data_IF_347573469535
#
_entry.id   IF_347573469535
#
_cell.length_a   1.000
_cell.length_b   1.000
_cell.length_c   1.000
_cell.angle_alpha   90.00
_cell.angle_beta   90.00
_cell.angle_gamma   90.00
#
_symmetry.space_group_name_H-M   'P 1'
#
loop_
_entity.id
_entity.type
_entity.pdbx_description
1 polymer ?
#
# COMPACT_ATOMS: atom_id res chain seq x y z
N UNK A 1 -42.60 68.74 10.05
CA UNK A 1 -41.61 68.60 9.10
C UNK A 1 -40.70 68.36 10.48
N UNK A 2 -39.96 67.39 10.37
CA UNK A 2 -39.34 66.96 10.87
C UNK A 2 -38.24 65.68 10.36
N UNK A 3 -36.82 66.07 9.55
CA UNK A 3 -35.93 65.25 9.00
C UNK A 3 -35.06 64.61 9.52
N UNK A 4 -35.32 63.31 9.39
CA UNK A 4 -34.40 62.36 9.74
C UNK A 4 -33.35 62.13 9.18
N UNK A 5 -32.14 62.45 9.21
CA UNK A 5 -31.07 62.19 8.40
C UNK A 5 -30.20 61.05 9.24
N UNK A 6 -29.99 60.01 8.60
CA UNK A 6 -29.19 58.93 9.26
C UNK A 6 -28.32 58.66 8.32
N UNK A 7 -27.28 58.96 8.98
CA UNK A 7 -25.70 59.03 9.17
C UNK A 7 -25.00 57.77 8.73
N UNK A 8 -24.91 56.96 7.46
CA UNK A 8 -24.57 55.76 7.12
C UNK A 8 -23.25 55.49 7.26
N UNK A 9 -22.59 55.02 8.37
CA UNK A 9 -21.37 55.29 8.53
C UNK A 9 -20.46 53.30 7.89
N UNK A 10 -20.10 53.74 6.93
CA UNK A 10 -19.33 52.50 5.66
C UNK A 10 -18.24 52.53 6.51
N UNK A 11 -17.83 51.35 7.31
CA UNK A 11 -16.38 51.17 7.47
C UNK A 11 -15.90 50.46 6.83
N UNK A 12 -15.34 50.99 6.25
CA UNK A 12 -13.97 50.29 5.07
C UNK A 12 -13.15 49.32 5.99
N UNK A 13 -13.14 47.87 5.71
CA UNK A 13 -12.56 46.63 6.28
C UNK A 13 -11.37 47.40 5.78
N UNK A 14 -10.04 47.72 6.05
CA UNK A 14 -8.58 47.48 5.86
C UNK A 14 -8.33 45.83 5.48
N UNK A 15 -8.37 45.69 4.34
CA UNK A 15 -7.93 44.11 3.91
C UNK A 15 -6.52 44.11 4.57
N UNK A 16 -6.47 43.28 5.99
CA UNK A 16 -4.87 42.95 6.66
C UNK A 16 -4.02 42.22 5.28
N UNK A 17 -2.91 42.81 4.92
CA UNK A 17 -2.04 42.01 3.90
C UNK A 17 -1.53 40.75 4.77
N UNK A 18 -1.91 39.79 3.84
CA UNK A 18 -1.97 38.20 4.03
C UNK A 18 -0.26 37.84 4.17
N UNK A 19 -0.17 37.87 5.48
CA UNK A 19 1.56 37.41 6.00
C UNK A 19 2.36 36.38 4.54
N UNK A 20 3.66 36.67 4.32
CA UNK A 20 4.36 36.05 3.81
C UNK A 20 4.41 34.82 4.12
N UNK A 21 3.97 34.26 2.60
CA UNK A 21 3.95 32.52 3.28
C UNK A 21 5.52 32.10 3.95
N UNK A 22 5.19 31.14 4.85
CA UNK A 22 6.35 30.60 5.66
C UNK A 22 6.77 29.63 4.81
N UNK A 23 8.21 30.39 4.68
CA UNK A 23 9.59 29.72 3.79
C UNK A 23 9.69 27.64 3.84
N UNK A 24 8.89 27.46 5.16
CA UNK A 24 8.98 26.10 5.03
C UNK A 24 8.06 25.30 4.84
N UNK A 25 6.70 26.23 5.11
CA UNK A 25 5.02 25.67 4.31
C UNK A 25 5.29 25.71 2.47
N UNK A 26 5.86 26.63 2.25
CA UNK A 26 5.68 26.32 0.99
C UNK A 26 6.88 25.48 0.00
N UNK A 27 8.32 25.05 1.40
CA UNK A 27 9.00 23.89 0.55
C UNK A 27 8.44 22.47 0.81
N UNK A 28 7.65 22.52 1.91
CA UNK A 28 6.64 21.69 2.20
C UNK A 28 5.58 21.11 1.14
N UNK A 29 4.82 22.14 0.71
CA UNK A 29 3.70 21.98 -0.77
C UNK A 29 4.60 21.59 -1.64
N UNK A 30 5.74 22.11 -1.96
CA UNK A 30 5.97 21.52 -3.39
C UNK A 30 6.85 20.13 -3.14
N UNK A 31 7.38 19.85 -2.15
CA UNK A 31 7.69 17.81 -1.45
C UNK A 31 6.35 17.47 -2.04
N UNK A 32 5.58 17.82 -1.08
CA UNK A 32 4.05 16.65 -1.30
C UNK A 32 3.91 17.05 -2.97
N UNK A 33 3.96 17.40 -3.46
CA UNK A 33 3.43 17.72 -4.88
C UNK A 33 4.34 16.76 -5.19
N UNK A 34 5.35 17.02 -5.25
CA UNK A 34 6.45 16.10 -5.97
C UNK A 34 6.64 14.62 -5.73
N UNK A 35 6.42 14.19 -4.47
CA UNK A 35 5.74 13.17 -3.90
C UNK A 35 4.77 12.39 -4.44
N UNK A 36 3.75 13.41 -4.78
CA UNK A 36 2.23 13.12 -5.69
C UNK A 36 2.84 12.61 -6.71
N UNK A 37 3.55 13.58 -7.46
CA UNK A 37 3.81 13.37 -9.10
C UNK A 37 4.36 12.54 -9.33
N UNK A 38 6.13 12.55 -8.77
CA UNK A 38 6.88 11.35 -9.01
C UNK A 38 6.93 10.10 -8.50
N UNK A 39 6.17 9.64 -7.65
CA UNK A 39 6.12 8.51 -6.96
C UNK A 39 4.62 7.99 -6.91
N UNK A 40 3.42 8.53 -6.03
CA UNK A 40 2.40 7.91 -5.67
C UNK A 40 1.59 7.29 -7.42
N UNK A 41 1.48 8.52 -7.96
CA UNK A 41 0.46 9.07 -9.11
C UNK A 41 1.22 7.68 -9.98
N UNK A 42 2.20 7.67 -10.20
CA UNK A 42 3.20 6.17 -11.32
C UNK A 42 3.05 5.19 -10.34
N UNK A 43 2.91 5.16 -8.93
CA UNK A 43 3.14 3.81 -8.48
C UNK A 43 1.14 3.42 -8.76
N UNK A 44 0.36 3.33 -8.41
CA UNK A 44 -1.10 3.46 -8.57
C UNK A 44 -1.69 3.34 -9.91
N UNK A 45 -0.95 4.36 -11.06
CA UNK A 45 -1.00 3.67 -12.36
C UNK A 45 -0.84 2.35 -12.41
N UNK A 46 0.52 1.65 -12.20
CA UNK A 46 1.21 0.52 -12.33
C UNK A 46 0.45 -0.07 -11.53
N UNK A 47 0.23 0.09 -10.74
CA UNK A 47 -1.26 -1.32 -9.70
C UNK A 47 -2.90 -1.48 -10.75
N UNK A 48 -2.80 0.00 -11.24
CA UNK A 48 -4.68 -0.23 -11.89
C UNK A 48 -4.50 -1.11 -13.34
N UNK A 49 -2.89 -1.00 -14.02
CA UNK A 49 -2.50 -1.67 -15.07
C UNK A 49 -2.23 -3.22 -15.17
N UNK A 50 -1.82 -3.27 -13.87
CA UNK A 50 -1.38 -4.89 -13.32
C UNK A 50 -3.02 -5.65 -12.77
N UNK A 51 -3.55 -5.00 -12.58
CA UNK A 51 -5.12 -5.65 -11.70
C UNK A 51 -5.89 -5.79 -12.81
N UNK A 52 -6.01 -4.70 -13.78
CA UNK A 52 -6.65 -4.66 -14.84
C UNK A 52 -6.12 -5.85 -15.63
N UNK A 53 -4.79 -6.16 -16.06
CA UNK A 53 -4.58 -7.48 -16.77
C UNK A 53 -4.85 -8.59 -16.21
N UNK A 54 -4.75 -8.54 -14.12
CA UNK A 54 -4.89 -9.68 -13.49
C UNK A 54 -6.92 -9.96 -14.03
N UNK A 55 -7.33 -9.01 -14.23
CA UNK A 55 -8.98 -9.26 -14.07
C UNK A 55 -9.04 -9.48 -15.68
N UNK A 56 -8.53 -9.70 -16.34
CA UNK A 56 -8.61 -10.01 -18.09
C UNK A 56 -8.26 -11.15 -18.18
N UNK A 57 -6.89 -12.05 -17.04
CA UNK A 57 -6.36 -13.20 -17.32
C UNK A 57 -7.47 -14.01 -16.47
N UNK A 58 -8.18 -13.73 -15.68
CA UNK A 58 -9.37 -14.23 -14.72
C UNK A 58 -10.77 -14.56 -15.91
N UNK A 59 -10.68 -13.51 -16.25
CA UNK A 59 -11.83 -13.38 -17.46
C UNK A 59 -11.71 -14.48 -18.27
N UNK A 60 -10.52 -14.54 -19.18
CA UNK A 60 -10.06 -15.19 -20.08
C UNK A 60 -9.71 -17.02 -19.83
N UNK A 61 -9.51 -17.21 -18.30
CA UNK A 61 -9.61 -18.16 -17.75
C UNK A 61 -10.60 -18.89 -17.53
N UNK A 62 -12.13 -18.10 -17.38
CA UNK A 62 -13.33 -18.80 -16.87
C UNK A 62 -13.81 -18.57 -17.76
N UNK A 63 -13.78 -18.43 -19.45
CA UNK A 63 -14.36 -18.13 -20.65
C UNK A 63 -13.52 -19.53 -21.20
N UNK A 64 -12.52 -20.25 -20.92
CA UNK A 64 -12.36 -21.49 -21.56
C UNK A 64 -11.92 -22.56 -20.26
N UNK A 65 -12.61 -22.52 -19.14
CA UNK A 65 -11.49 -23.09 -17.60
C UNK A 65 -11.61 -24.82 -17.86
N UNK A 66 -11.60 -25.31 -18.40
CA UNK A 66 -11.40 -26.78 -18.66
C UNK A 66 -9.87 -26.87 -19.71
N UNK A 67 -9.47 -25.76 -20.44
CA UNK A 67 -8.33 -25.74 -21.30
C UNK A 67 -7.21 -23.90 -20.61
N UNK A 68 -7.69 -23.39 -19.67
CA UNK A 68 -7.45 -22.35 -19.38
C UNK A 68 -6.10 -22.47 -18.78
N UNK A 69 -5.05 -21.26 -18.95
CA UNK A 69 -3.87 -21.33 -18.71
C UNK A 69 -3.25 -20.89 -17.39
N UNK A 70 -2.96 -21.76 -16.46
CA UNK A 70 -3.01 -21.60 -15.40
C UNK A 70 -1.65 -21.01 -15.02
N UNK A 71 -1.05 -20.90 -15.16
CA UNK A 71 0.61 -20.13 -15.51
C UNK A 71 0.30 -18.90 -15.71
N UNK A 72 -0.47 -18.49 -16.53
CA UNK A 72 -1.15 -16.66 -16.97
C UNK A 72 -1.77 -16.24 -16.08
N UNK A 73 -2.82 -17.43 -14.69
CA UNK A 73 -3.48 -16.50 -13.90
C UNK A 73 -2.45 -16.62 -12.50
N UNK A 74 -1.54 -16.77 -12.60
CA UNK A 74 -0.40 -16.66 -11.74
C UNK A 74 0.92 -15.45 -11.93
N UNK A 75 1.14 -15.35 -13.00
CA UNK A 75 2.47 -14.81 -13.65
C UNK A 75 1.05 -13.01 -13.66
N UNK A 76 -0.20 -13.15 -13.57
CA UNK A 76 -1.09 -12.23 -13.69
C UNK A 76 -1.20 -11.43 -11.84
N UNK A 77 -1.31 -12.62 -11.34
CA UNK A 77 -1.25 -12.42 -9.95
C UNK A 77 0.07 -11.56 -9.25
N UNK A 78 0.92 -12.56 -9.55
CA UNK A 78 2.32 -11.69 -9.50
C UNK A 78 2.62 -10.61 -9.64
N UNK A 79 2.40 -10.14 -11.09
CA UNK A 79 2.65 -8.91 -11.58
C UNK A 79 1.53 -7.86 -10.72
N UNK A 80 0.44 -7.99 -10.45
CA UNK A 80 -0.28 -7.63 -9.38
C UNK A 80 0.30 -7.12 -7.80
N UNK A 81 0.80 -8.46 -7.53
CA UNK A 81 1.41 -8.34 -6.47
C UNK A 81 2.88 -7.05 -6.19
N UNK A 82 3.57 -7.59 -7.04
CA UNK A 82 4.59 -6.43 -7.48
C UNK A 82 4.08 -5.60 -7.15
N UNK A 83 3.12 -5.18 -7.54
CA UNK A 83 2.48 -3.48 -8.08
C UNK A 83 2.16 -2.87 -7.30
N UNK A 84 1.06 -3.88 -6.38
CA UNK A 84 0.67 -3.29 -5.08
C UNK A 84 1.71 -3.41 -4.06
N UNK A 85 2.98 -4.24 -3.61
CA UNK A 85 4.06 -3.94 -2.93
C UNK A 85 4.84 -2.52 -2.93
N UNK A 86 4.83 -2.16 -3.93
CA UNK A 86 5.15 -0.71 -4.51
C UNK A 86 4.49 0.18 -4.17
N UNK A 87 2.95 -0.03 -4.03
CA UNK A 87 2.22 0.79 -3.52
C UNK A 87 1.65 1.19 -1.96
N UNK A 88 1.30 -0.24 -1.60
CA UNK A 88 0.83 -0.21 0.28
C UNK A 88 1.16 0.38 0.71
N UNK A 89 3.15 1.13 0.05
CA UNK A 89 3.62 1.67 1.14
C UNK A 89 3.12 2.99 1.82
N UNK A 90 1.98 3.48 0.64
CA UNK A 90 1.07 5.03 0.78
C UNK A 90 -0.29 4.77 1.50
N UNK A 91 -0.60 4.50 2.35
CA UNK A 91 -1.65 5.35 3.07
C UNK A 91 -2.27 6.28 3.34
N UNK A 92 -1.49 7.43 2.91
CA UNK A 92 -2.56 9.08 2.76
C UNK A 92 -3.23 8.89 1.31
N UNK A 93 -4.59 9.89 1.71
CA UNK A 93 -5.24 9.92 0.22
C UNK A 93 -6.29 8.52 0.05
N UNK A 94 -6.51 8.75 -1.23
CA UNK A 94 -7.86 7.47 -0.89
C UNK A 94 -8.07 6.12 -1.04
N UNK A 95 -6.74 5.52 -0.96
CA UNK A 95 -6.56 4.48 -0.07
C UNK A 95 -7.31 4.29 0.96
N UNK A 96 -7.22 5.15 1.95
CA UNK A 96 -8.03 4.89 3.38
C UNK A 96 -9.29 4.76 3.22
N UNK A 97 -9.83 5.43 2.21
CA UNK A 97 -11.25 5.51 2.12
C UNK A 97 -11.93 4.12 1.70
N UNK A 98 -12.99 4.12 2.59
CA UNK A 98 -14.19 2.33 2.54
C UNK A 98 -13.06 1.31 2.51
N UNK A 99 -12.25 0.96 3.41
CA UNK A 99 -11.38 0.09 3.69
C UNK A 99 -10.43 -0.27 2.96
N UNK A 100 -10.33 0.47 1.21
CA UNK A 100 -9.49 0.05 0.23
C UNK A 100 -8.26 -1.33 0.48
N UNK A 101 -7.59 -0.37 1.06
CA UNK A 101 -6.47 -1.22 1.64
C UNK A 101 -6.70 -2.14 2.35
N UNK A 102 -7.73 -2.89 3.26
CA UNK A 102 -7.83 -3.51 4.05
C UNK A 102 -8.15 -4.86 2.96
N UNK A 103 -9.39 -4.23 2.06
CA UNK A 103 -10.20 -4.86 1.01
C UNK A 103 -8.87 -5.30 -0.45
N UNK A 104 -8.30 -4.62 -0.61
CA UNK A 104 -7.26 -4.95 -1.57
C UNK A 104 -6.06 -6.15 -1.18
N UNK A 105 -5.37 -6.44 0.42
CA UNK A 105 -4.80 -7.14 1.09
C UNK A 105 -5.16 -7.17 2.43
N UNK A 106 -5.67 -8.14 2.68
CA UNK A 106 -6.09 -8.47 4.36
C UNK A 106 -4.71 -8.94 5.12
N UNK A 107 -3.61 -8.32 5.67
CA UNK A 107 -2.90 -9.06 6.23
C UNK A 107 -1.75 -7.83 7.01
N UNK A 108 -1.70 -8.29 8.40
CA UNK A 108 -1.00 -9.61 9.01
C UNK A 108 -2.87 -9.53 9.66
N UNK A 109 -2.91 -11.40 8.78
CA UNK A 109 -4.45 -11.77 9.04
C UNK A 109 -4.53 -12.74 10.90
N UNK A 110 -5.42 -12.81 11.74
CA UNK A 110 -5.35 -12.88 13.00
C UNK A 110 -6.20 -14.46 12.64
N UNK A 111 -6.16 -15.70 12.99
CA UNK A 111 -7.10 -16.58 13.59
C UNK A 111 -7.70 -17.00 12.07
N UNK A 112 -6.84 -17.28 11.00
CA UNK A 112 -6.89 -17.65 9.56
C UNK A 112 -8.56 -17.03 8.92
N UNK A 113 -8.62 -15.75 9.29
CA UNK A 113 -10.17 -15.65 8.68
C UNK A 113 -10.27 -15.42 7.36
N UNK A 114 -9.02 -14.85 6.59
CA UNK A 114 -9.37 -15.13 4.81
C UNK A 114 -9.68 -16.77 4.27
N UNK A 115 -9.26 -18.16 5.17
CA UNK A 115 -9.74 -18.84 5.03
C UNK A 115 -11.27 -18.99 5.24
N UNK A 116 -11.62 -18.81 6.46
CA UNK A 116 -12.92 -19.31 6.60
C UNK A 116 -13.93 -18.32 5.97
N UNK A 117 -13.72 -16.95 5.65
CA UNK A 117 -14.55 -16.11 4.76
C UNK A 117 -14.24 -16.81 3.08
N UNK A 118 -13.16 -17.18 3.09
CA UNK A 118 -13.21 -17.87 1.47
C UNK A 118 -13.65 -18.89 1.40
N UNK A 119 -13.81 -20.42 2.53
CA UNK A 119 -14.30 -21.25 2.52
C UNK A 119 -16.07 -21.15 2.22
N UNK A 120 -16.84 -19.95 3.19
CA UNK A 120 -17.81 -20.18 3.16
C UNK A 120 -18.16 -19.50 1.59
N UNK A 121 -17.68 -18.36 1.03
CA UNK A 121 -18.09 -17.63 -0.31
C UNK A 121 -18.10 -18.71 -0.80
N UNK A 122 -17.11 -20.04 -0.64
CA UNK A 122 -16.86 -20.61 -1.74
C UNK A 122 -17.74 -21.83 -2.08
N UNK A 123 -18.39 -22.44 -0.69
CA UNK A 123 -19.41 -22.96 0.20
C UNK A 123 -21.01 -22.79 -0.30
N UNK A 124 -21.69 -21.38 -0.10
CA UNK A 124 -22.41 -20.50 -1.00
C UNK A 124 -23.24 -20.52 -2.01
N UNK A 125 -22.16 -20.66 -3.19
CA UNK A 125 -22.67 -21.04 -4.58
C UNK A 125 -23.30 -19.98 -5.09
N UNK A 126 -23.82 -18.98 -4.81
CA UNK A 126 -25.04 -17.87 -4.96
C UNK A 126 -24.33 -16.54 -5.76
N UNK A 127 -24.43 -16.37 -7.08
CA UNK A 127 -23.52 -15.37 -7.78
C UNK A 127 -24.12 -14.04 -7.14
N UNK A 128 -25.14 -14.49 -6.72
CA UNK A 128 -25.73 -13.09 -5.97
C UNK A 128 -24.27 -12.10 -4.94
N UNK A 129 -23.65 -13.10 -4.23
CA UNK A 129 -22.54 -12.73 -3.34
C UNK A 129 -21.55 -11.79 -3.96
N UNK A 130 -21.66 -12.15 -5.46
CA UNK A 130 -20.27 -11.77 -6.33
C UNK A 130 -20.97 -10.52 -7.16
N UNK A 131 -22.07 -9.38 -6.72
CA UNK A 131 -22.49 -8.76 -7.51
C UNK A 131 -21.73 -7.56 -6.74
N UNK A 132 -21.31 -6.47 -7.20
CA UNK A 132 -20.33 -5.10 -6.93
C UNK A 132 -21.16 -4.47 -5.69
N UNK A 133 -22.01 -4.41 -5.19
CA UNK A 133 -22.78 -3.75 -4.53
C UNK A 133 -22.51 -4.88 -2.81
N UNK A 134 -23.33 -6.19 -3.03
CA UNK A 134 -22.83 -7.23 -1.94
C UNK A 134 -21.67 -7.52 -2.06
N UNK A 135 -20.84 -7.24 -2.71
CA UNK A 135 -19.27 -7.88 -2.68
C UNK A 135 -18.73 -6.93 -1.97
N UNK A 136 -18.84 -6.00 -2.47
CA UNK A 136 -18.11 -4.63 -1.94
C UNK A 136 -18.28 -4.53 -0.24
N UNK A 137 -19.51 -4.79 0.30
CA UNK A 137 -19.96 -4.97 1.63
C UNK A 137 -19.77 -5.92 2.00
N UNK A 138 -19.12 -7.14 1.40
CA UNK A 138 -18.44 -8.70 2.61
C UNK A 138 -17.73 -8.45 3.09
N UNK A 139 -17.18 -9.56 3.79
CA UNK A 139 -15.47 -9.23 4.75
C UNK A 139 -14.48 -9.23 3.51
N UNK A 140 -13.43 -7.90 4.09
CA UNK A 140 -12.72 -7.59 3.67
C UNK A 140 -11.68 -8.52 3.15
N UNK A 141 -11.52 -9.83 3.67
CA UNK A 141 -10.27 -10.88 3.95
C UNK A 141 -10.74 -11.73 3.03
N UNK A 142 -12.07 -11.71 2.21
CA UNK A 142 -12.11 -12.36 1.09
C UNK A 142 -12.27 -11.70 -0.14
N UNK A 143 -12.07 -10.07 -0.11
CA UNK A 143 -11.89 -9.94 -1.38
C UNK A 143 -10.48 -9.01 -2.07
N UNK A 144 -9.45 -9.43 -1.49
CA UNK A 144 -8.18 -8.97 -1.97
C UNK A 144 -7.02 -10.40 -2.66
N UNK A 145 -5.81 -9.91 -2.74
CA UNK A 145 -4.75 -10.74 -3.04
C UNK A 145 -4.28 -11.68 -1.82
N UNK A 146 -4.77 -11.86 -0.44
CA UNK A 146 -4.55 -12.75 0.38
C UNK A 146 -5.31 -13.89 0.45
N UNK A 147 -6.90 -13.76 -0.36
CA UNK A 147 -7.73 -14.81 -0.77
C UNK A 147 -7.33 -15.47 -2.37
N UNK A 148 -6.83 -14.75 -3.20
CA UNK A 148 -6.28 -14.94 -4.29
C UNK A 148 -4.82 -15.68 -4.40
N UNK A 149 -4.61 -15.38 -3.71
CA UNK A 149 -3.04 -16.38 -3.59
C UNK A 149 -3.24 -17.82 -3.06
N UNK A 150 -4.55 -18.13 -1.76
CA UNK A 150 -5.48 -19.10 -1.26
C UNK A 150 -6.18 -20.07 -2.63
N UNK A 151 -6.55 -19.10 -3.67
CA UNK A 151 -7.22 -20.16 -4.51
C UNK A 151 -5.80 -20.67 -5.72
N UNK A 152 -4.79 -19.85 -6.04
CA UNK A 152 -4.07 -19.84 -6.92
C UNK A 152 -2.55 -21.15 -6.07
N UNK A 153 -2.58 -21.07 -4.62
CA UNK A 153 -1.27 -21.34 -4.19
C UNK A 153 -1.62 -22.52 -3.43
N UNK A 154 -3.24 -22.49 -2.93
CA UNK A 154 -2.91 -23.70 -1.56
C UNK A 154 -3.27 -25.30 -1.91
N UNK A 155 -3.24 -26.33 -1.50
CA UNK A 155 -3.39 -27.78 -2.06
C UNK A 155 -2.44 -27.94 -2.59
N UNK A 156 -2.81 -29.38 -2.69
CA UNK A 156 -1.90 -30.36 -3.72
C UNK A 156 -1.81 -29.97 -5.19
N UNK A 157 -3.03 -29.55 -5.51
CA UNK A 157 -3.01 -29.76 -6.90
C UNK A 157 -3.93 -28.43 -7.40
N UNK A 158 -3.82 -26.83 -6.70
CA UNK A 158 -5.05 -25.87 -7.50
C UNK A 158 -5.68 -25.88 -8.80
N UNK A 159 -4.45 -25.60 -9.67
CA UNK A 159 -5.20 -25.78 -11.26
C UNK A 159 -6.28 -26.95 -11.20
N UNK A 160 -6.32 -27.94 -10.47
CA UNK A 160 -7.00 -29.00 -10.95
C UNK A 160 -8.44 -28.85 -10.55
N UNK A 161 -8.41 -28.10 -8.94
CA UNK A 161 -9.39 -27.58 -8.52
C UNK A 161 -10.38 -26.05 -9.11
N UNK A 162 -9.57 -25.38 -9.86
CA UNK A 162 -9.97 -24.45 -10.42
C UNK A 162 -10.59 -25.18 -11.92
N UNK A 163 -10.27 -26.30 -12.41
CA UNK A 163 -10.37 -26.81 -13.84
C UNK A 163 -11.39 -27.91 -13.53
N UNK A 164 -11.83 -28.40 -12.40
CA UNK A 164 -12.61 -29.12 -12.18
C UNK A 164 -14.13 -29.27 -12.59
N UNK A 165 -14.48 -30.05 -13.40
CA UNK A 165 -15.96 -29.78 -14.18
C UNK A 165 -17.18 -29.75 -12.67
N UNK A 166 -18.25 -29.45 -13.20
CA UNK A 166 -19.56 -29.15 -12.73
C UNK A 166 -19.12 -27.77 -12.04
N UNK A 167 -20.50 -27.24 -11.07
CA UNK A 167 -20.63 -26.18 -10.27
C UNK A 167 -19.48 -25.81 -9.28
N UNK A 168 -19.32 -26.21 -8.99
CA UNK A 168 -17.84 -26.17 -8.07
C UNK A 168 -16.55 -25.58 -8.54
N UNK A 169 -16.22 -26.27 -9.22
CA UNK A 169 -15.11 -25.58 -10.23
C UNK A 169 -15.14 -24.51 -11.44
N UNK A 170 -16.72 -24.72 -11.03
CA UNK A 170 -16.88 -22.63 -12.06
C UNK A 170 -17.07 -21.90 -11.18
N UNK A 171 -17.73 -22.13 -9.94
CA UNK A 171 -17.57 -21.04 -8.80
C UNK A 171 -16.95 -21.19 -8.49
N UNK A 172 -15.81 -21.62 -8.29
CA UNK A 172 -14.75 -21.03 -7.82
C UNK A 172 -13.92 -20.48 -8.92
N UNK A 173 -13.88 -20.46 -9.82
CA UNK A 173 -13.08 -19.73 -10.97
C UNK A 173 -13.82 -18.44 -11.20
N UNK A 174 -15.51 -18.16 -10.51
CA UNK A 174 -16.59 -16.77 -10.66
C UNK A 174 -15.72 -16.14 -9.53
N UNK A 175 -15.34 -16.90 -7.84
CA UNK A 175 -15.02 -16.07 -7.17
C UNK A 175 -13.70 -15.26 -7.14
N UNK A 176 -12.63 -15.69 -7.89
CA UNK A 176 -11.23 -15.98 -8.44
C UNK A 176 -11.43 -14.54 -9.06
N UNK A 177 -12.55 -14.50 -10.21
CA UNK A 177 -12.74 -13.56 -11.30
C UNK A 177 -13.43 -12.27 -10.69
N UNK A 178 -14.72 -12.53 -9.59
CA UNK A 178 -15.00 -11.46 -8.84
C UNK A 178 -14.00 -10.87 -7.77
N UNK A 179 -12.92 -11.36 -7.10
CA UNK A 179 -12.16 -10.72 -6.44
C UNK A 179 -10.89 -9.91 -7.40
N UNK A 180 -10.69 -10.14 -8.48
CA UNK A 180 -9.76 -9.80 -9.32
C UNK A 180 -10.04 -8.60 -10.22
N UNK A 181 -11.46 -8.46 -10.46
CA UNK A 181 -12.58 -7.43 -10.83
C UNK A 181 -12.62 -6.21 -9.71
N UNK A 182 -13.18 -6.71 -8.46
CA UNK A 182 -13.02 -5.25 -7.26
C UNK A 182 -11.47 -5.21 -7.00
N UNK A 183 -10.62 -5.59 -7.38
CA UNK A 183 -8.79 -5.33 -7.14
C UNK A 183 -8.56 -4.25 -8.46
N UNK A 184 -9.21 -4.64 -9.77
CA UNK A 184 -9.55 -3.32 -10.56
C UNK A 184 -10.13 -2.27 -10.69
N UNK A 185 -10.71 -2.80 -10.03
CA UNK A 185 -12.24 -1.33 -9.77
C UNK A 185 -11.36 -0.38 -8.32
N UNK A 186 -11.14 -1.30 -7.64
CA UNK A 186 -9.90 -0.28 -6.16
C UNK A 186 -8.93 0.32 -6.53
N UNK A 187 -7.69 -0.09 -7.26
CA UNK A 187 -7.29 0.29 -8.38
C UNK A 187 -7.00 2.03 -9.19
N UNK A 188 -8.16 1.53 -9.62
CA UNK A 188 -8.54 2.38 -10.80
C UNK A 188 -9.38 3.81 -9.77
N UNK A 189 -10.10 3.42 -9.53
CA UNK A 189 -10.81 4.43 -8.17
C UNK A 189 -9.83 5.33 -7.51
N UNK A 190 -8.67 4.46 -6.76
CA UNK A 190 -7.83 5.46 -6.26
C UNK A 190 -6.95 6.10 -7.21
N UNK A 191 -6.62 5.87 -8.24
CA UNK A 191 -5.66 6.07 -9.30
C UNK A 191 -6.73 7.72 -9.79
N UNK A 192 -8.12 7.38 -10.11
CA UNK A 192 -8.61 8.56 -10.53
C UNK A 192 -9.05 9.93 -9.76
N UNK A 193 -9.10 9.08 -8.08
CA UNK A 193 -8.78 10.17 -7.34
C UNK A 193 -7.93 11.27 -6.50
N UNK A 194 -6.93 10.25 -7.08
CA UNK A 194 -5.59 11.04 -7.06
C UNK A 194 -5.00 12.33 -8.55
N UNK A 195 -5.92 11.62 -9.60
CA UNK A 195 -5.73 12.21 -10.89
C UNK A 195 -6.49 13.59 -11.54
N UNK A 196 -7.79 12.86 -10.77
CA UNK A 196 -8.85 13.85 -11.14
C UNK A 196 -8.70 15.65 -10.97
N UNK A 197 -9.40 16.11 -12.18
CA UNK A 197 -9.80 17.68 -12.21
C UNK A 197 -9.67 18.39 -10.65
N UNK A 198 -10.72 18.01 -9.71
CA UNK A 198 -10.96 17.77 -7.96
C UNK A 198 -10.22 16.66 -7.11
N UNK A 199 -8.69 15.89 -7.90
CA UNK A 199 -8.54 15.01 -7.09
C UNK A 199 -7.03 15.48 -6.41
N UNK A 200 -6.97 14.78 -5.47
CA UNK A 200 -5.45 14.67 -4.59
C UNK A 200 -4.56 16.19 -5.10
N UNK A 201 -3.96 15.53 -5.90
CA UNK A 201 -2.72 16.11 -7.08
C UNK A 201 -3.53 18.18 -6.80
N UNK A 202 -4.56 17.99 -7.31
CA UNK A 202 -5.19 19.28 -8.11
C UNK A 202 -4.86 20.43 -6.49
N UNK A 203 -5.72 19.31 -5.84
CA UNK A 203 -5.68 19.99 -3.82
C UNK A 203 -4.64 20.51 -3.44
N UNK A 204 -3.54 19.30 -3.30
CA UNK A 204 -1.93 19.89 -2.69
C UNK A 204 -1.50 21.14 -3.79
N UNK A 205 -1.46 20.95 -5.24
CA UNK A 205 -1.27 21.83 -5.94
C UNK A 205 -2.18 23.41 -5.76
N UNK A 206 -2.75 23.52 -5.53
CA UNK A 206 -3.92 24.42 -4.97
C UNK A 206 -3.82 24.91 -3.52
N UNK A 207 -2.59 24.17 -2.41
CA UNK A 207 -2.76 24.42 -1.29
C UNK A 207 -3.79 24.64 -0.48
N UNK A 208 -4.98 23.56 -0.89
CA UNK A 208 -6.00 22.99 -0.05
C UNK A 208 -6.15 21.64 0.02
N UNK A 209 -7.45 21.48 1.29
CA UNK A 209 -7.50 20.33 1.83
C UNK A 209 -8.40 19.43 0.94
N UNK A 210 -8.25 17.56 1.21
CA UNK A 210 -8.69 16.95 0.42
C UNK A 210 -9.80 15.88 0.67
N UNK A 211 -11.33 15.81 0.98
CA UNK A 211 -12.18 15.15 1.52
C UNK A 211 -11.30 14.47 3.28
N UNK A 212 -11.40 16.08 4.06
CA UNK A 212 -11.03 16.20 5.29
C UNK A 212 -9.83 14.77 5.97
N UNK A 213 -8.83 14.74 4.62
CA UNK A 213 -7.75 13.74 5.03
C UNK A 213 -7.07 14.35 5.53
N UNK A 214 -6.57 15.45 4.44
CA UNK A 214 -5.58 16.75 4.90
C UNK A 214 -6.13 18.34 4.99
N UNK A 215 -5.78 19.03 5.52
CA UNK A 215 -6.51 20.21 5.71
C UNK A 215 -5.22 21.07 4.48
N UNK A 216 -4.21 21.26 3.67
CA UNK A 216 -3.28 21.40 3.18
C UNK A 216 -2.55 20.96 3.09
N UNK A 217 -1.47 21.92 2.01
CA UNK A 217 -0.32 20.83 1.10
C UNK A 217 0.96 20.28 2.08
N UNK A 218 1.04 21.38 2.69
CA UNK A 218 1.74 21.12 4.08
C UNK A 218 1.61 20.10 5.27
N UNK A 219 0.38 19.90 5.60
CA UNK A 219 -0.27 18.18 6.05
C UNK A 219 -0.03 17.32 5.38
N UNK A 220 -0.36 17.54 3.95
CA UNK A 220 0.05 16.12 3.15
C UNK A 220 1.10 15.95 3.05
N UNK A 221 2.24 17.00 3.18
CA UNK A 221 3.93 16.67 3.21
C UNK A 221 3.82 15.67 4.94
N UNK A 222 3.44 16.07 5.90
CA UNK A 222 3.65 15.45 6.79
C UNK A 222 2.94 14.05 6.50
N UNK A 223 1.81 14.03 6.21
CA UNK A 223 1.16 12.69 6.02
C UNK A 223 1.94 11.54 5.38
N UNK A 224 2.46 11.97 4.20
CA UNK A 224 3.59 11.39 3.23
C UNK A 224 5.14 11.21 3.70
N UNK A 225 5.44 11.97 4.81
CA UNK A 225 6.90 11.52 5.34
C UNK A 225 6.03 10.71 6.40
N UNK A 226 5.25 10.85 6.79
CA UNK A 226 4.79 9.61 8.04
C UNK A 226 4.55 8.03 7.51
N UNK A 227 3.92 8.34 6.28
CA UNK A 227 3.84 6.97 5.44
C UNK A 227 5.53 6.30 4.98
N UNK A 228 6.14 7.39 4.86
CA UNK A 228 7.60 6.81 4.47
C UNK A 228 8.22 6.33 5.89
N UNK A 229 7.95 7.17 6.76
CA UNK A 229 9.00 5.94 8.26
C UNK A 229 7.77 5.20 8.33
N UNK A 230 6.72 4.97 7.68
CA UNK A 230 5.83 3.52 8.50
C UNK A 230 6.11 2.48 7.55
N UNK A 231 6.73 3.03 5.80
CA UNK A 231 6.86 1.95 5.15
C UNK A 231 8.36 1.09 5.71
N UNK A 232 8.86 1.51 6.39
CA UNK A 232 10.39 1.14 6.69
C UNK A 232 10.02 0.01 7.92
N UNK A 233 9.01 0.38 8.96
CA UNK A 233 8.29 0.10 9.72
C UNK A 233 7.18 -1.08 9.65
N UNK A 234 6.80 -1.08 8.74
CA UNK A 234 5.89 -2.63 8.21
C UNK A 234 7.00 -3.25 7.67
N UNK A 235 7.92 -3.08 7.27
CA UNK A 235 9.18 -4.35 6.72
C UNK A 235 9.64 -4.81 7.95
N UNK A 236 10.43 -4.11 9.06
CA UNK A 236 11.20 -4.86 9.65
C UNK A 236 10.38 -4.99 11.04
N UNK A 237 9.45 -4.68 11.67
CA UNK A 237 8.21 -4.51 12.85
C UNK A 237 7.23 -5.73 12.73
N UNK A 238 6.45 -5.64 10.81
CA UNK A 238 5.78 -6.00 10.54
C UNK A 238 5.59 -7.52 9.85
N UNK A 239 6.60 -7.26 9.19
CA UNK A 239 7.04 -8.51 7.80
C UNK A 239 7.55 -9.77 8.41
N UNK A 240 9.17 -8.97 9.18
CA UNK A 240 9.89 -9.84 9.07
C UNK A 240 9.99 -10.13 10.68
N UNK A 241 9.85 -9.13 11.79
CA UNK A 241 9.99 -9.41 13.05
C UNK A 241 9.21 -10.67 13.81
N UNK A 242 8.01 -10.95 13.42
CA UNK A 242 6.78 -12.00 13.60
C UNK A 242 7.31 -13.06 13.15
N UNK A 243 7.91 -13.71 11.75
CA UNK A 243 8.27 -14.47 11.24
C UNK A 243 9.75 -14.88 11.80
N UNK A 244 10.81 -14.10 12.57
CA UNK A 244 11.79 -14.38 12.93
C UNK A 244 11.40 -14.96 14.33
N UNK A 245 10.58 -14.69 15.30
CA UNK A 245 10.44 -14.41 16.89
C UNK A 245 11.28 -13.98 17.55
N UNK A 246 10.99 -14.44 18.82
CA UNK A 246 11.88 -13.82 19.27
C UNK A 246 13.43 -14.78 19.80
N UNK A 247 13.76 -16.06 19.08
CA UNK A 247 14.99 -16.80 18.48
C UNK A 247 14.76 -17.92 17.35
N UNK A 248 15.20 -18.51 17.48
CA UNK A 248 15.17 -19.73 16.07
C UNK A 248 14.15 -20.54 16.28
N UNK A 249 14.17 -20.89 17.79
CA UNK A 249 12.97 -21.98 18.09
C UNK A 249 11.79 -21.40 18.21
N UNK A 250 11.28 -20.33 17.74
CA UNK A 250 10.14 -19.37 17.85
C UNK A 250 9.76 -18.43 16.78
N UNK A 251 10.90 -19.11 15.69
CA UNK A 251 10.48 -18.91 14.58
C UNK A 251 9.16 -18.87 13.94
N UNK A 252 8.24 -18.72 13.21
CA UNK A 252 7.25 -18.67 12.44
C UNK A 252 6.82 -18.60 10.89
N UNK A 253 7.91 -19.21 10.03
CA UNK A 253 7.57 -19.46 8.58
C UNK A 253 6.03 -18.97 8.12
N UNK A 254 5.27 -19.51 8.02
CA UNK A 254 4.02 -19.21 8.14
C UNK A 254 3.13 -18.05 8.36
N UNK A 255 3.96 -17.22 9.27
CA UNK A 255 3.66 -15.67 9.86
C UNK A 255 4.28 -14.74 8.32
N UNK A 256 5.09 -15.00 7.55
CA UNK A 256 5.25 -14.46 6.19
C UNK A 256 3.84 -13.81 5.24
N UNK A 257 4.39 -12.81 4.81
CA UNK A 257 3.21 -12.56 4.14
C UNK A 257 3.82 -12.96 2.56
N UNK A 258 2.53 -13.29 2.15
CA UNK A 258 2.80 -14.30 0.88
C UNK A 258 3.35 -15.47 0.82
N UNK A 259 3.06 -15.94 1.50
CA UNK A 259 4.37 -17.36 1.98
C UNK A 259 3.89 -18.48 1.56
N UNK A 260 2.53 -18.59 1.22
CA UNK A 260 2.12 -19.73 -0.30
C UNK A 260 2.77 -19.87 -1.38
N UNK A 261 2.72 -18.35 -1.61
CA UNK A 261 3.13 -17.91 -3.53
C UNK A 261 5.20 -17.69 -3.29
N UNK A 262 5.95 -17.83 -1.66
CA UNK A 262 7.11 -18.11 -1.79
C UNK A 262 7.24 -16.28 -2.14
N UNK A 263 6.34 -15.01 -1.77
CA UNK A 263 6.61 -13.53 -2.08
C UNK A 263 7.73 -12.59 -1.43
N UNK A 264 7.62 -13.15 0.18
CA UNK A 264 7.98 -12.59 1.18
C UNK A 264 9.35 -11.57 0.94
N UNK A 265 10.34 -12.27 0.38
CA UNK A 265 11.45 -11.78 0.26
C UNK A 265 11.22 -10.71 -1.06
N UNK A 266 10.50 -10.93 -1.72
CA UNK A 266 10.07 -10.50 -3.16
C UNK A 266 9.44 -9.06 -3.11
N UNK A 267 8.50 -9.48 -2.22
CA UNK A 267 7.85 -8.21 -1.51
C UNK A 267 8.40 -7.07 -0.83
N UNK A 268 8.79 -7.74 0.31
CA UNK A 268 10.09 -6.48 1.00
C UNK A 268 11.24 -5.88 0.25
N UNK A 269 11.78 -6.09 -0.76
CA UNK A 269 12.71 -5.94 -2.16
C UNK A 269 11.62 -4.53 -2.22
N UNK A 270 10.80 -5.03 -2.93
CA UNK A 270 10.13 -3.63 -3.57
C UNK A 270 9.52 -3.07 -2.97
N UNK A 271 9.21 -3.09 -1.60
CA UNK A 271 8.81 -2.24 -0.40
C UNK A 271 9.92 -1.19 -0.50
N UNK A 272 10.66 -2.00 -0.51
CA UNK A 272 12.01 -1.13 0.47
C UNK A 272 12.37 -0.27 -1.11
N UNK A 273 12.34 -0.64 -2.64
CA UNK A 273 12.82 0.32 -3.91
C UNK A 273 11.48 1.20 -3.85
N UNK A 274 10.52 1.05 -3.56
CA UNK A 274 9.06 2.06 -3.42
C UNK A 274 9.40 3.05 -2.19
N UNK A 275 9.78 2.63 -1.03
CA UNK A 275 10.21 3.56 -0.06
C UNK A 275 11.25 4.59 -0.40
N UNK A 276 12.33 3.70 -1.13
CA UNK A 276 13.89 4.85 -1.95
C UNK A 276 12.78 5.92 -2.64
N UNK A 277 12.23 5.83 -3.50
CA UNK A 277 11.55 6.32 -4.64
C UNK A 277 10.75 7.10 -3.84
N UNK A 278 9.92 6.84 -2.71
CA UNK A 278 9.25 7.94 -2.01
C UNK A 278 9.75 8.67 -1.57
N UNK A 279 11.49 8.43 -1.12
CA UNK A 279 12.05 9.19 -0.14
C UNK A 279 12.67 10.66 -1.00
N UNK A 280 12.82 10.08 -2.35
CA UNK A 280 13.72 11.15 -3.27
C UNK A 280 13.40 12.36 -3.10
N UNK A 281 11.92 12.36 -3.40
CA UNK A 281 11.66 14.04 -3.15
C UNK A 281 11.59 15.15 -1.95
N UNK A 282 11.66 14.12 -1.17
CA UNK A 282 12.61 14.65 0.02
C UNK A 282 13.71 14.81 0.61
N UNK A 283 14.24 13.57 0.47
CA UNK A 283 15.82 13.96 -0.05
C UNK A 283 16.66 14.86 -1.05
N UNK A 284 16.06 15.68 -2.22
CA UNK A 284 16.46 16.25 -3.16
C UNK A 284 15.80 17.91 -2.01
N UNK A 285 15.52 18.05 -1.17
CA UNK A 285 15.12 18.78 -0.91
C UNK A 285 15.88 19.09 0.74
N UNK A 286 16.68 18.55 0.73
CA UNK A 286 17.92 18.42 2.28
C UNK A 286 19.30 18.56 1.48
N UNK A 287 20.23 19.43 2.13
CA UNK A 287 21.28 19.54 1.69
C UNK A 287 21.86 18.41 1.77
N UNK A 288 23.30 17.89 0.56
CA UNK A 288 23.75 16.88 0.86
C UNK A 288 24.61 16.53 1.84
N UNK A 289 25.14 17.67 2.33
CA UNK A 289 26.14 17.44 3.44
C UNK A 289 25.23 16.92 4.65
N UNK A 290 23.83 16.99 4.46
CA UNK A 290 23.25 16.77 6.08
C UNK A 290 22.33 15.22 5.55
N UNK A 291 22.65 15.04 4.87
CA UNK A 291 22.17 13.55 4.02
C UNK A 291 23.07 12.34 4.10
N UNK A 292 24.50 12.56 3.98
CA UNK A 292 25.25 11.48 3.70
C UNK A 292 25.11 10.22 4.51
N UNK A 293 24.82 10.64 5.21
CA UNK A 293 24.60 8.86 6.50
C UNK A 293 23.59 8.27 6.32
N UNK A 294 22.26 9.00 5.87
CA UNK A 294 21.06 8.69 5.54
C UNK A 294 20.85 8.02 4.11
N UNK A 295 22.36 8.31 3.05
CA UNK A 295 22.69 8.03 1.57
C UNK A 295 22.71 6.43 2.14
N UNK A 296 24.25 6.26 2.68
CA UNK A 296 24.86 5.37 3.21
C UNK A 296 24.13 4.27 3.50
N UNK A 297 22.93 4.45 4.46
CA UNK A 297 22.00 3.49 5.06
C UNK A 297 21.21 3.33 4.60
N UNK A 298 20.57 4.00 3.64
CA UNK A 298 19.44 3.27 2.52
C UNK A 298 20.26 2.35 1.55
N UNK A 299 21.66 2.62 1.14
CA UNK A 299 22.36 1.84 0.16
C UNK A 299 22.64 0.50 1.03
N UNK A 300 23.00 0.11 2.34
CA UNK A 300 22.91 -1.03 2.82
C UNK A 300 21.71 -1.53 3.40
N UNK A 301 20.27 -1.11 3.59
CA UNK A 301 19.14 -1.57 3.69
C UNK A 301 19.22 -2.25 2.36
N UNK A 302 19.23 -1.65 1.19
CA UNK A 302 19.01 -2.39 -0.22
C UNK A 302 20.01 -3.73 -0.56
N UNK A 303 21.07 -3.24 -0.27
CA UNK A 303 21.92 -4.37 -0.38
C UNK A 303 21.72 -5.73 0.92
N UNK A 304 20.92 -5.26 1.38
CA UNK A 304 21.02 -6.21 2.68
C UNK A 304 19.59 -6.83 2.31
N UNK A 305 18.56 -6.34 1.53
CA UNK A 305 17.29 -6.61 1.10
C UNK A 305 17.28 -7.70 0.00
N UNK A 306 18.49 -7.16 -1.18
CA UNK A 306 18.86 -8.58 -2.25
C UNK A 306 19.61 -9.93 -1.75
N UNK A 307 20.33 -9.19 -0.45
CA UNK A 307 20.68 -10.97 0.01
C UNK A 307 19.37 -11.93 1.14
N UNK A 308 18.33 -11.26 0.88
CA UNK A 308 17.20 -11.97 1.35
C UNK A 308 17.47 -13.10 0.74
N UNK A 309 16.33 -14.35 1.48
CA UNK A 309 16.85 -15.66 0.81
C UNK A 309 15.01 -15.66 0.16
N UNK A 310 14.68 -16.19 -0.88
CA UNK A 310 13.16 -16.07 -1.88
C UNK A 310 12.59 -16.65 -0.53
N UNK A 311 12.74 -18.01 -0.07
CA UNK A 311 11.84 -18.56 0.93
C UNK A 311 12.21 -18.31 2.36
N UNK A 312 12.23 -16.57 2.65
CA UNK A 312 12.45 -15.83 3.78
C UNK A 312 11.97 -16.37 5.17
N UNK A 313 10.41 -17.25 4.55
CA UNK A 313 9.44 -17.80 6.13
C UNK A 313 10.91 -18.72 6.44
N UNK A 314 11.09 -19.71 5.73
CA UNK A 314 11.90 -20.88 6.18
C UNK A 314 13.71 -20.96 6.73
N UNK A 315 13.70 -19.95 6.08
CA UNK A 315 15.10 -18.97 6.35
C UNK A 315 15.44 -18.58 7.88
N UNK A 316 13.74 -17.92 8.17
CA UNK A 316 13.98 -17.58 9.02
C UNK A 316 14.42 -18.63 10.48
N UNK A 317 13.82 -20.07 10.21
CA UNK A 317 14.15 -20.94 11.00
C UNK A 317 15.14 -22.26 10.92
N UNK A 318 16.04 -21.56 10.13
CA UNK A 318 17.37 -22.46 9.54
C UNK A 318 18.84 -21.13 10.54
N UNK A 319 19.35 -22.08 11.18
CA UNK A 319 20.62 -21.17 11.75
C UNK A 319 21.28 -20.96 11.00
N UNK A 320 21.46 -21.21 9.47
CA UNK A 320 22.61 -21.03 8.51
C UNK A 320 21.79 -19.48 7.82
N UNK A 321 20.75 -19.64 7.66
CA UNK A 321 20.23 -18.34 6.95
C UNK A 321 19.58 -17.17 7.63
N UNK A 322 19.21 -17.74 9.04
CA UNK A 322 18.20 -16.89 9.61
C UNK A 322 19.29 -15.86 9.74
N UNK A 323 20.81 -15.46 9.76
CA UNK A 323 21.52 -14.40 10.42
C UNK A 323 21.43 -13.20 8.95
N UNK A 324 20.96 -13.56 7.57
CA UNK A 324 20.54 -13.13 6.57
C UNK A 324 19.36 -12.22 6.70
N UNK A 325 18.57 -12.37 7.15
CA UNK A 325 16.86 -11.96 7.48
C UNK A 325 17.10 -11.01 8.62
N UNK A 326 17.89 -11.55 9.99
CA UNK A 326 18.66 -10.63 10.91
C UNK A 326 19.01 -9.28 10.18
N UNK A 327 20.25 -9.61 9.72
CA UNK A 327 21.01 -8.54 8.76
C UNK A 327 20.11 -7.44 7.99
N UNK A 328 18.88 -8.14 7.62
CA UNK A 328 18.11 -7.29 6.30
C UNK A 328 17.50 -6.24 7.29
N UNK A 329 16.75 -7.30 8.48
CA UNK A 329 15.62 -6.39 9.24
C UNK A 329 16.56 -5.48 10.08
N UNK A 330 17.75 -5.21 10.69
CA UNK A 330 18.56 -4.42 11.60
C UNK A 330 19.19 -3.58 10.30
N UNK A 331 19.19 -3.69 9.08
CA UNK A 331 19.87 -2.17 8.13
C UNK A 331 18.22 -1.45 7.88
N UNK A 332 17.06 -2.08 7.84
CA UNK A 332 16.21 -1.90 7.46
C UNK A 332 15.86 -0.60 8.67
N UNK A 333 15.49 -0.80 9.68
CA UNK A 333 15.53 -0.32 11.15
C UNK A 333 16.53 0.79 11.04
N UNK A 334 17.94 0.49 10.89
CA UNK A 334 18.98 1.80 10.72
C UNK A 334 18.60 2.47 9.66
N UNK A 335 17.70 2.51 8.92
CA UNK A 335 17.39 3.80 7.82
C UNK A 335 16.23 4.25 8.31
N UNK A 336 15.52 3.29 8.57
CA UNK A 336 14.08 4.10 9.29
C UNK A 336 14.49 4.98 10.10
N UNK A 337 15.57 4.52 11.47
CA UNK A 337 15.94 5.75 12.67
C UNK A 337 16.46 6.77 11.89
N UNK A 338 17.13 6.93 10.86
CA UNK A 338 17.70 8.14 10.31
C UNK A 338 16.74 8.71 9.68
N UNK A 339 16.00 8.24 8.68
CA UNK A 339 15.20 8.94 7.90
C UNK A 339 13.86 9.95 8.80
N UNK A 340 13.82 9.08 10.17
CA UNK A 340 12.73 9.76 10.98
C UNK A 340 13.81 10.74 11.46
N UNK A 341 14.48 10.95 11.95
CA UNK A 341 15.66 11.90 12.63
C UNK A 341 16.07 12.95 11.63
N UNK A 342 16.38 12.95 10.32
CA UNK A 342 17.18 13.81 9.45
C UNK A 342 15.87 14.50 8.49
N UNK A 343 14.90 13.70 7.81
CA UNK A 343 14.13 14.37 6.56
C UNK A 343 12.96 15.71 7.52
N UNK A 344 12.20 14.94 8.94
CA UNK A 344 11.36 16.18 9.62
C UNK A 344 12.28 16.94 10.23
N UNK A 345 13.62 17.45 10.87
CA UNK A 345 14.36 18.36 11.32
C UNK A 345 14.49 19.05 10.04
N UNK A 346 15.25 18.94 8.88
CA UNK A 346 15.34 19.57 8.08
C UNK A 346 14.35 20.75 7.34
N UNK A 347 13.20 19.48 7.15
CA UNK A 347 12.52 19.86 6.65
C UNK A 347 11.10 20.65 7.23
N UNK A 348 11.35 20.84 8.62
CA UNK A 348 10.82 21.35 9.41
C UNK A 348 9.17 21.04 9.80
N UNK A 349 9.17 19.58 9.46
CA UNK A 349 7.67 18.58 10.05
C UNK A 349 7.87 17.25 11.00
N UNK A 350 6.98 18.05 11.88
CA UNK A 350 6.64 17.38 12.88
C UNK A 350 6.02 15.61 12.45
N UNK A 351 6.30 14.45 12.73
CA UNK A 351 6.00 13.45 12.50
C UNK A 351 4.23 13.10 13.44
N UNK A 352 3.72 12.60 12.31
CA UNK A 352 2.38 12.19 13.00
C UNK A 352 2.31 11.02 13.53
N UNK A 353 1.24 10.24 14.32
CA UNK A 353 1.07 8.97 14.86
C UNK A 353 0.77 8.72 13.49
N UNK A 354 1.15 6.88 13.10
CA UNK A 354 0.78 6.13 11.63
C UNK A 354 0.16 5.04 12.58
N UNK A 355 -0.84 4.35 11.55
CA UNK A 355 -1.79 3.47 12.49
C UNK A 355 -0.74 2.14 12.79
N UNK A 356 0.39 2.00 12.70
CA UNK A 356 1.92 1.31 13.44
C UNK A 356 1.85 1.73 14.96
N UNK A 357 1.54 3.04 15.26
CA UNK A 357 2.03 3.62 16.61
C UNK A 357 0.75 3.12 17.61
N UNK A 358 0.15 2.77 17.51
CA UNK A 358 -0.98 2.00 18.20
C UNK A 358 -1.41 0.40 18.98
N UNK A 359 -1.11 0.04 19.95
CA UNK A 359 -0.62 -0.85 20.72
C UNK A 359 0.61 -1.43 20.77
#
# INVERSE_FOLDING_TARGET
>A
MGTDRRSSLLILAAAVPAAPPNPKAALQARVALAVAVQFVIPAYRRLAQATDAQDKAWAAFNANRANGDFTALRNAYNAACDAWANAQIVKTGPINLFLRADRFAYWPEARNVTQRTLDALLKSNDPKDLTPDTFAHDSVAAQGLTALERLLYDGANPAALLKAPGKDGAWRVSVGQGIAHNLAVIAADVLRDWTASNGVRVAIAANKGWNNLFADAPEAARLLLTDLVGAYRLMHDVKMLPVLGANIDAAKPKSAEAWRSARTARDIKLNLAGAQAMAKPFEDAVAPARRTKLDTLLAAAAKAADALPADMGEAAADPKRRPQVDAARAAVKAAQTEIAAVLPAELGITLGFNSLDGD
#
